data_IF_763435504438
#
_entry.id   IF_763435504438
#
_cell.length_a   1.000
_cell.length_b   1.000
_cell.length_c   1.000
_cell.angle_alpha   90.00
_cell.angle_beta   90.00
_cell.angle_gamma   90.00
#
_symmetry.space_group_name_H-M   'P 1'
#
loop_
_entity.id
_entity.type
_entity.pdbx_description
1 polymer ?
#
# COMPACT_ATOMS: atom_id res chain seq x y z
N UNK A 1 11.40 24.20 12.04
CA UNK A 1 10.80 24.90 11.61
C UNK A 1 9.24 24.70 11.40
N UNK A 2 8.92 23.69 10.98
CA UNK A 2 8.12 22.65 10.43
C UNK A 2 6.63 23.33 11.02
N UNK A 3 6.77 23.08 12.63
CA UNK A 3 5.82 22.83 13.20
C UNK A 3 5.36 24.29 13.93
N UNK A 4 5.70 25.64 13.04
CA UNK A 4 5.01 27.09 12.93
C UNK A 4 4.80 27.25 11.33
N UNK A 5 4.61 26.22 10.86
CA UNK A 5 4.48 26.54 9.08
C UNK A 5 2.94 26.83 9.58
N UNK A 6 2.29 27.69 8.54
CA UNK A 6 0.80 27.77 8.33
C UNK A 6 0.10 26.26 7.67
N UNK A 7 0.93 26.28 6.27
CA UNK A 7 1.02 24.25 6.12
C UNK A 7 0.47 23.19 6.96
N UNK A 8 1.77 23.37 7.78
CA UNK A 8 1.67 22.22 8.79
C UNK A 8 0.31 22.16 9.44
N UNK A 9 0.24 23.44 10.37
CA UNK A 9 -1.05 23.62 11.33
C UNK A 9 -1.83 23.33 10.32
N UNK A 10 -2.12 24.01 9.16
CA UNK A 10 -3.58 23.73 8.55
C UNK A 10 -3.57 21.88 8.42
N UNK A 11 -2.66 21.14 7.87
CA UNK A 11 -2.64 20.04 7.52
C UNK A 11 -3.06 19.55 9.01
N UNK A 12 -2.45 19.42 9.69
CA UNK A 12 -2.50 18.99 11.33
C UNK A 12 -4.03 19.17 11.71
N UNK A 13 -4.74 20.29 11.54
CA UNK A 13 -6.46 20.62 11.74
C UNK A 13 -7.17 20.01 10.86
N UNK A 14 -6.91 19.59 9.63
CA UNK A 14 -8.09 18.61 8.45
C UNK A 14 -7.54 17.38 9.14
N UNK A 15 -6.53 16.48 10.10
CA UNK A 15 -6.02 15.58 10.31
C UNK A 15 -7.00 15.40 11.56
N UNK A 16 -6.83 16.27 12.64
CA UNK A 16 -7.83 16.17 13.67
C UNK A 16 -9.11 15.78 13.42
N UNK A 17 -9.79 17.49 12.73
CA UNK A 17 -11.21 16.94 12.16
C UNK A 17 -11.40 15.65 11.51
N UNK A 18 -10.41 15.59 10.73
CA UNK A 18 -10.62 13.53 10.50
C UNK A 18 -10.82 12.97 11.37
N UNK A 19 -10.37 12.89 12.63
CA UNK A 19 -10.53 11.66 13.24
C UNK A 19 -11.51 12.07 14.41
N UNK A 20 -11.96 13.79 14.99
CA UNK A 20 -13.15 13.88 15.38
C UNK A 20 -14.29 13.51 14.68
N UNK A 21 -14.47 13.54 13.01
CA UNK A 21 -15.59 13.03 12.55
C UNK A 21 -15.20 11.38 12.58
N UNK A 22 -14.04 10.88 12.59
CA UNK A 22 -14.17 9.20 12.80
C UNK A 22 -14.71 8.72 13.73
N UNK A 23 -14.34 9.62 14.95
CA UNK A 23 -15.08 9.50 16.14
C UNK A 23 -16.86 9.25 16.56
N UNK A 24 -17.32 10.15 15.87
CA UNK A 24 -18.71 10.13 15.44
C UNK A 24 -19.28 9.20 14.79
N UNK A 25 -18.72 8.59 13.85
CA UNK A 25 -18.70 7.58 13.12
C UNK A 25 -20.17 7.93 12.21
N UNK A 26 -20.90 8.10 11.63
CA UNK A 26 -22.44 8.78 10.75
C UNK A 26 -21.53 8.87 9.51
N UNK A 27 -22.56 8.33 8.32
CA UNK A 27 -22.56 8.57 7.26
C UNK A 27 -22.19 9.66 6.48
N UNK A 28 -22.48 10.69 7.42
CA UNK A 28 -22.06 11.83 6.99
C UNK A 28 -20.68 12.60 7.34
N UNK A 29 -20.55 11.97 8.36
CA UNK A 29 -19.18 11.88 9.05
C UNK A 29 -18.18 10.94 8.36
N UNK A 30 -18.46 10.38 8.06
CA UNK A 30 -17.16 8.98 6.80
C UNK A 30 -17.17 9.67 5.90
N UNK A 31 -17.78 10.75 5.24
CA UNK A 31 -17.62 11.33 3.64
C UNK A 31 -16.48 12.65 4.58
N UNK A 32 -16.71 13.18 5.58
CA UNK A 32 -16.04 14.28 6.14
C UNK A 32 -14.21 14.00 6.29
N UNK A 33 -14.41 12.41 6.67
CA UNK A 33 -13.19 12.09 7.23
C UNK A 33 -12.25 11.55 5.82
N UNK A 34 -12.49 11.11 5.24
CA UNK A 34 -11.94 11.16 3.53
C UNK A 34 -11.52 12.36 3.07
N UNK A 35 -12.06 13.08 2.96
CA UNK A 35 -12.03 14.56 2.06
C UNK A 35 -10.46 15.15 3.05
N UNK A 36 -11.25 15.56 4.52
CA UNK A 36 -10.27 15.61 5.11
C UNK A 36 -8.66 15.00 5.47
N UNK A 37 -8.95 13.94 5.43
CA UNK A 37 -7.59 13.03 5.09
C UNK A 37 -6.56 13.13 4.18
N UNK A 38 -7.21 12.84 2.66
CA UNK A 38 -6.60 13.54 1.72
C UNK A 38 -6.36 15.24 1.77
N UNK A 39 -6.57 15.91 1.67
CA UNK A 39 -6.64 17.08 1.92
C UNK A 39 -5.13 17.52 2.97
N UNK A 40 -5.23 17.23 3.95
CA UNK A 40 -4.51 17.05 5.52
C UNK A 40 -3.06 16.50 4.30
N UNK A 41 -2.84 15.52 4.01
CA UNK A 41 -1.94 14.52 3.26
C UNK A 41 -1.44 15.49 1.93
N UNK A 42 -2.25 16.07 1.09
CA UNK A 42 -1.82 17.28 0.28
C UNK A 42 -1.06 18.47 0.58
N UNK A 43 -1.46 19.22 1.99
CA UNK A 43 -1.03 20.22 2.75
C UNK A 43 0.47 19.76 3.27
N UNK A 44 0.65 18.65 3.88
CA UNK A 44 1.63 18.21 4.37
C UNK A 44 2.99 17.98 3.40
N UNK A 45 2.62 17.34 1.83
CA UNK A 45 3.50 17.40 1.02
C UNK A 45 3.61 18.87 0.58
N UNK A 46 3.33 19.81 0.28
CA UNK A 46 3.20 21.53 0.16
C UNK A 46 4.22 21.91 0.97
N UNK A 47 4.07 21.26 2.74
CA UNK A 47 4.80 21.87 2.99
C UNK A 47 6.39 21.35 3.38
N UNK A 48 6.31 20.25 3.29
CA UNK A 48 7.68 20.02 2.83
C UNK A 48 8.28 20.20 1.64
N UNK A 49 7.36 20.48 0.38
CA UNK A 49 8.28 21.09 -0.59
C UNK A 49 8.71 22.67 -0.16
N UNK A 50 7.71 23.47 0.05
CA UNK A 50 8.19 24.53 0.58
C UNK A 50 9.75 24.62 1.41
N UNK A 51 9.65 23.38 2.67
CA UNK A 51 10.77 23.55 3.35
C UNK A 51 12.18 23.18 2.35
N UNK A 52 12.21 22.49 1.54
CA UNK A 52 12.80 22.23 0.36
C UNK A 52 13.23 23.03 -0.90
N UNK A 53 12.66 24.19 -0.47
CA UNK A 53 12.62 25.35 -1.42
C UNK A 53 12.13 25.72 -3.00
N UNK A 54 11.40 25.03 -2.98
CA UNK A 54 10.45 24.38 -4.21
C UNK A 54 9.23 25.24 -4.06
N UNK A 55 8.41 26.26 -5.28
CA UNK A 55 7.53 26.57 -5.24
C UNK A 55 6.47 25.71 -5.52
N UNK A 56 5.16 26.03 -4.35
CA UNK A 56 4.13 25.12 -4.93
C UNK A 56 2.84 25.81 -5.76
N UNK A 57 3.07 26.95 -6.02
CA UNK A 57 2.43 27.54 -6.97
C UNK A 57 3.25 27.42 -8.71
N UNK A 58 2.02 26.65 -9.26
CA UNK A 58 2.20 26.17 -10.93
C UNK A 58 2.21 27.84 -11.52
N UNK A 59 1.01 28.87 -11.24
CA UNK A 59 0.71 30.17 -11.35
C UNK A 59 0.23 30.61 -10.88
N UNK A 60 0.15 31.64 -10.63
CA UNK A 60 -0.53 32.63 -9.69
C UNK A 60 -1.97 32.20 -9.06
N UNK A 61 -2.67 31.44 -9.92
CA UNK A 61 -4.14 30.94 -9.35
C UNK A 61 -3.85 29.57 -9.57
N UNK A 62 -3.35 28.76 -9.01
CA UNK A 62 -3.47 27.17 -9.53
C UNK A 62 -1.86 27.16 -8.29
N UNK A 63 -1.99 25.88 -7.83
CA UNK A 63 -1.00 25.07 -6.81
C UNK A 63 -1.09 24.06 -7.40
N UNK A 64 0.32 23.23 -7.26
CA UNK A 64 0.43 21.84 -7.37
C UNK A 64 -0.73 20.81 -7.06
N UNK A 65 -1.02 19.83 -7.56
CA UNK A 65 -1.71 18.85 -7.45
C UNK A 65 -1.13 17.78 -6.00
N UNK A 66 -2.16 17.45 -5.17
CA UNK A 66 -1.36 16.26 -4.40
C UNK A 66 -0.31 15.37 -5.21
N UNK A 67 -0.95 14.75 -6.62
CA UNK A 67 0.08 13.50 -7.03
C UNK A 67 1.13 14.63 -7.67
N UNK A 68 1.11 15.65 -8.08
CA UNK A 68 2.31 16.51 -8.89
C UNK A 68 3.31 16.91 -7.41
N UNK A 69 2.86 17.04 -6.41
CA UNK A 69 3.63 17.04 -5.32
C UNK A 69 4.55 15.93 -4.94
N UNK A 70 3.85 14.42 -5.02
CA UNK A 70 3.98 12.98 -4.71
C UNK A 70 5.15 13.10 -5.86
N UNK A 71 5.10 13.12 -7.23
CA UNK A 71 6.10 12.78 -8.52
C UNK A 71 7.23 13.85 -7.94
N UNK A 72 7.18 15.16 -7.50
CA UNK A 72 8.49 15.92 -7.33
C UNK A 72 8.89 15.63 -5.91
N UNK A 73 8.46 15.42 -4.67
CA UNK A 73 8.80 14.70 -4.01
C UNK A 73 9.93 13.49 -4.18
N UNK A 74 8.87 12.51 -4.74
CA UNK A 74 9.41 10.94 -5.05
C UNK A 74 10.49 10.83 -6.26
N UNK A 75 10.09 11.60 -7.32
CA UNK A 75 11.05 11.29 -8.55
C UNK A 75 12.31 12.51 -8.46
N UNK A 76 11.90 13.76 -8.17
CA UNK A 76 12.69 14.68 -8.26
C UNK A 76 14.40 14.78 -7.05
N UNK A 77 13.00 14.53 -6.03
CA UNK A 77 14.21 14.92 -4.70
C UNK A 77 14.53 13.35 -4.06
N UNK A 78 13.80 12.42 -4.82
CA UNK A 78 14.51 10.76 -4.07
C UNK A 78 13.89 10.81 -2.39
N UNK A 79 13.13 11.52 -2.32
CA UNK A 79 12.06 10.98 -0.81
C UNK A 79 10.97 9.93 -1.26
N UNK A 80 11.50 8.81 -0.13
CA UNK A 80 10.84 7.89 0.26
C UNK A 80 9.31 8.56 0.85
N UNK A 81 8.31 7.90 0.08
CA UNK A 81 6.68 8.21 0.67
C UNK A 81 5.91 6.70 1.29
N UNK A 82 5.81 6.96 2.76
CA UNK A 82 5.06 6.06 3.29
C UNK A 82 4.13 5.47 2.75
N UNK A 83 3.71 4.35 2.95
CA UNK A 83 2.22 3.81 1.94
C UNK A 83 1.63 4.42 0.82
N UNK A 84 2.53 4.70 -0.09
CA UNK A 84 2.34 5.69 -1.16
C UNK A 84 1.27 4.67 -1.87
N UNK A 85 0.82 3.27 -2.03
CA UNK A 85 -0.52 2.58 -2.51
C UNK A 85 -1.57 2.96 -1.94
N UNK A 86 -1.29 3.28 -0.76
CA UNK A 86 -2.55 3.64 -0.10
C UNK A 86 -2.87 5.26 -0.22
N UNK A 87 -2.11 5.64 -0.11
CA UNK A 87 -2.13 7.03 -0.32
C UNK A 87 -2.73 7.40 -2.20
N UNK A 88 -2.37 7.29 -3.14
CA UNK A 88 -3.09 7.01 -4.29
C UNK A 88 -4.93 6.65 -4.36
N UNK A 89 -4.81 6.04 -3.65
CA UNK A 89 -6.62 5.44 -3.22
C UNK A 89 -6.87 5.71 -2.35
N UNK A 90 -6.27 6.46 -1.40
CA UNK A 90 -7.15 8.32 -0.68
C UNK A 90 -7.54 8.98 -2.01
N UNK A 91 -7.05 9.64 -2.73
CA UNK A 91 -6.92 10.58 -3.13
C UNK A 91 -7.57 10.30 -4.76
N UNK A 92 -7.91 9.33 -5.26
CA UNK A 92 -9.21 8.64 -6.25
C UNK A 92 -10.62 8.36 -5.18
N UNK A 93 -10.33 8.25 -4.19
CA UNK A 93 -11.61 7.77 -3.38
C UNK A 93 -12.31 9.24 -2.92
N UNK A 94 -11.42 10.03 -2.86
CA UNK A 94 -11.79 11.77 -2.23
C UNK A 94 -12.06 12.29 -4.12
N UNK A 95 -11.36 12.15 -4.97
CA UNK A 95 -12.06 12.14 -6.10
C UNK A 95 -13.72 12.06 -6.66
N UNK A 96 -13.49 10.72 -6.39
CA UNK A 96 -14.62 10.20 -6.37
C UNK A 96 -16.08 10.67 -5.88
N UNK A 97 -15.42 10.79 -4.56
CA UNK A 97 -16.59 11.04 -3.72
C UNK A 97 -17.04 13.03 -3.81
N UNK A 98 -16.00 13.38 -4.51
CA UNK A 98 -15.96 15.01 -5.07
C UNK A 98 -17.59 14.84 -6.59
N UNK A 99 -16.75 13.87 -7.34
CA UNK A 99 -18.29 13.43 -8.61
C UNK A 99 -19.24 12.41 -8.76
N UNK A 100 -19.24 11.83 -7.12
CA UNK A 100 -20.63 11.02 -7.28
C UNK A 100 -20.92 11.09 -5.98
N UNK A 101 -22.29 11.20 -5.60
CA UNK A 101 -23.33 11.55 -4.29
C UNK A 101 -23.09 10.26 -2.98
N UNK A 102 -21.94 9.30 -3.70
CA UNK A 102 -22.40 8.25 -2.45
C UNK A 102 -21.06 8.90 -1.00
N UNK A 103 -21.96 7.75 0.08
CA UNK A 103 -20.93 8.18 1.16
C UNK A 103 -20.13 6.84 1.67
N UNK A 104 -18.79 6.94 1.99
CA UNK A 104 -17.84 5.97 2.36
C UNK A 104 -18.67 5.72 3.36
N UNK A 105 -18.14 3.83 3.41
CA UNK A 105 -18.97 3.06 4.24
C UNK A 105 -17.67 3.15 5.59
N UNK A 106 -18.26 2.15 6.79
CA UNK A 106 -17.16 2.51 8.18
C UNK A 106 -15.84 2.03 7.66
N UNK A 107 -15.58 1.07 6.41
CA UNK A 107 -14.52 0.08 6.70
C UNK A 107 -13.66 0.74 5.66
N UNK A 108 -14.26 1.30 4.78
CA UNK A 108 -13.36 2.21 3.78
C UNK A 108 -13.03 3.13 4.62
N UNK A 109 -13.85 3.90 5.61
CA UNK A 109 -13.75 5.06 6.13
C UNK A 109 -12.11 4.78 7.50
N UNK A 110 -12.64 3.40 8.10
CA UNK A 110 -11.28 3.00 8.57
C UNK A 110 -10.11 2.29 8.18
N UNK A 111 -10.07 1.64 6.92
CA UNK A 111 -9.18 1.90 6.32
C UNK A 111 -7.84 2.99 5.89
N UNK A 112 -8.76 3.53 5.58
CA UNK A 112 -8.47 4.89 5.08
C UNK A 112 -7.62 5.99 6.08
N UNK A 113 -8.54 5.90 7.42
CA UNK A 113 -7.75 7.22 8.67
C UNK A 113 -6.54 5.61 8.93
N UNK A 114 -6.45 4.27 9.05
CA UNK A 114 -5.39 3.69 9.72
C UNK A 114 -4.19 3.71 8.54
N UNK A 115 -4.13 3.74 7.08
CA UNK A 115 -2.88 4.26 6.31
C UNK A 115 -2.95 5.48 6.83
N UNK A 116 -3.69 6.82 6.69
CA UNK A 116 -2.77 7.84 6.80
C UNK A 116 -2.52 8.39 8.57
N UNK A 117 -2.93 7.54 9.10
CA UNK A 117 -2.16 7.78 10.76
C UNK A 117 -1.00 7.12 10.44
N UNK A 118 -0.64 5.83 10.04
CA UNK A 118 0.23 5.17 9.69
C UNK A 118 1.42 5.82 8.33
N UNK A 119 1.28 6.49 7.84
CA UNK A 119 1.85 7.65 6.83
C UNK A 119 2.20 8.82 7.65
N UNK A 120 1.40 9.49 8.18
CA UNK A 120 1.84 10.29 9.06
C UNK A 120 2.98 10.27 9.94
N UNK A 121 2.62 9.07 11.02
CA UNK A 121 3.88 8.71 11.89
C UNK A 121 5.19 7.93 11.23
N UNK A 122 5.41 7.88 9.74
CA UNK A 122 6.46 7.58 9.49
C UNK A 122 7.06 8.97 8.74
N UNK A 123 6.31 9.48 8.19
CA UNK A 123 6.61 10.83 7.30
C UNK A 123 7.08 11.93 8.11
N UNK A 124 6.20 11.99 9.72
CA UNK A 124 6.78 13.04 10.36
C UNK A 124 8.21 12.98 10.69
N UNK A 125 7.97 10.95 11.19
CA UNK A 125 9.74 11.00 12.14
C UNK A 125 11.23 11.04 10.90
N UNK A 126 10.13 10.47 9.80
CA UNK A 126 11.60 10.71 8.61
C UNK A 126 12.14 12.19 8.32
N UNK A 127 10.87 13.19 8.12
CA UNK A 127 11.40 14.00 7.28
C UNK A 127 11.13 15.36 8.25
N UNK A 128 10.72 15.61 9.38
CA UNK A 128 10.81 16.74 10.64
C UNK A 128 11.27 16.20 12.04
N UNK A 129 11.67 14.75 11.88
CA UNK A 129 12.33 14.29 13.14
C UNK A 129 10.63 14.67 14.79
N UNK A 130 9.56 14.75 14.37
CA UNK A 130 8.58 14.67 15.25
C UNK A 130 7.75 13.45 15.51
N UNK A 131 7.23 13.57 16.69
CA UNK A 131 6.31 12.48 17.13
C UNK A 131 5.41 12.44 16.56
N UNK A 132 4.03 11.62 15.81
CA UNK A 132 2.86 11.96 16.09
C UNK A 132 1.88 12.17 17.11
N UNK A 133 2.39 11.40 18.26
CA UNK A 133 1.71 11.30 18.88
C UNK A 133 1.20 12.84 19.97
N UNK A 134 2.71 13.03 20.21
CA UNK A 134 3.17 14.51 20.61
C UNK A 134 2.23 15.74 19.56
N UNK A 135 2.38 15.69 18.77
CA UNK A 135 1.83 16.36 17.63
C UNK A 135 0.23 16.21 17.56
N UNK A 136 -0.38 15.26 17.66
CA UNK A 136 -1.56 15.33 18.18
C UNK A 136 -2.12 16.02 19.51
N UNK A 137 -1.37 15.45 20.29
CA UNK A 137 -2.04 16.35 22.02
C UNK A 137 -1.46 18.09 21.76
N UNK A 138 -1.21 18.54 20.66
CA UNK A 138 -1.94 19.97 20.42
C UNK A 138 -3.08 20.68 19.06
N UNK A 139 -3.35 19.50 18.82
CA UNK A 139 -4.66 19.46 17.55
C UNK A 139 -6.08 18.84 17.72
N UNK A 140 -5.58 18.22 18.93
CA UNK A 140 -6.87 17.39 19.24
C UNK A 140 -7.12 17.28 20.82
N UNK A 141 -8.45 17.13 21.32
CA UNK A 141 -8.25 17.21 22.34
C UNK A 141 -8.09 16.37 23.32
N UNK A 142 -8.04 15.89 24.58
CA UNK A 142 -7.69 14.99 25.16
C UNK A 142 -8.74 13.45 25.10
N UNK A 143 -10.23 14.01 24.80
CA UNK A 143 -11.25 12.77 24.97
C UNK A 143 -11.16 12.44 23.51
N UNK A 144 -11.02 12.96 22.61
CA UNK A 144 -11.10 12.39 21.40
C UNK A 144 -9.83 11.90 21.01
N UNK A 145 -8.45 12.37 21.38
CA UNK A 145 -7.91 11.35 21.02
C UNK A 145 -7.27 10.12 22.06
N UNK A 146 -8.49 9.64 23.17
CA UNK A 146 -8.94 8.41 23.70
C UNK A 146 -9.22 7.97 22.84
N UNK A 147 -10.90 8.38 22.34
CA UNK A 147 -11.49 7.41 21.63
C UNK A 147 -11.04 7.06 20.60
N UNK A 148 -10.12 7.22 20.08
CA UNK A 148 -9.27 7.10 18.77
C UNK A 148 -8.31 6.11 19.01
N UNK A 149 -7.34 6.45 20.39
CA UNK A 149 -6.70 5.60 20.36
C UNK A 149 -7.19 3.83 20.88
N UNK A 150 -8.79 3.92 21.34
CA UNK A 150 -9.42 3.04 21.98
C UNK A 150 -9.93 2.16 20.72
N UNK A 151 -10.66 2.83 19.68
CA UNK A 151 -11.20 2.59 18.06
C UNK A 151 -9.72 1.37 17.64
N UNK A 152 -8.41 2.39 17.57
CA UNK A 152 -7.19 1.94 16.87
C UNK A 152 -6.82 0.45 17.33
N UNK A 153 -7.05 0.48 19.07
CA UNK A 153 -6.68 -1.10 19.55
C UNK A 153 -8.16 -2.45 18.87
N UNK A 154 -9.26 -2.30 18.35
CA UNK A 154 -10.11 -2.67 18.25
C UNK A 154 -9.15 -4.47 17.66
N UNK A 155 -9.35 -5.53 18.00
CA UNK A 155 -8.83 -6.54 17.86
C UNK A 155 -9.75 -7.05 16.50
N UNK A 156 -10.09 -6.97 15.47
CA UNK A 156 -10.21 -7.47 14.00
C UNK A 156 -9.22 -6.97 13.86
N UNK A 157 -8.93 -8.46 12.52
CA UNK A 157 -7.86 -8.36 11.82
C UNK A 157 -7.89 -7.00 10.89
N UNK A 158 -7.82 -7.00 9.82
CA UNK A 158 -7.34 -5.78 8.47
C UNK A 158 -8.19 -6.71 7.60
N UNK A 159 -8.29 -7.88 7.58
CA UNK A 159 -9.19 -8.49 6.79
C UNK A 159 -10.78 -9.05 7.42
N UNK A 160 -10.86 -9.06 8.36
CA UNK A 160 -11.87 -9.51 8.98
C UNK A 160 -13.25 -7.98 8.92
N UNK A 161 -12.28 -6.98 8.90
CA UNK A 161 -12.64 -5.34 8.23
C UNK A 161 -13.68 -5.20 6.76
N UNK A 162 -12.28 -6.13 6.30
CA UNK A 162 -12.51 -6.44 4.48
C UNK A 162 -13.97 -7.59 4.17
N UNK A 163 -13.92 -8.41 4.73
CA UNK A 163 -15.44 -9.10 4.70
C UNK A 163 -16.72 -8.18 5.07
N UNK A 164 -16.81 -7.18 5.82
CA UNK A 164 -17.92 -6.19 5.99
C UNK A 164 -17.85 -5.61 4.74
N UNK A 165 -16.96 -5.07 4.38
CA UNK A 165 -16.64 -3.74 3.34
C UNK A 165 -17.56 -4.64 1.93
N UNK A 166 -17.57 -5.92 1.94
CA UNK A 166 -17.23 -6.80 0.95
C UNK A 166 -19.05 -6.48 0.31
N UNK A 167 -19.77 -6.64 1.53
CA UNK A 167 -21.74 -6.16 1.26
C UNK A 167 -21.50 -4.57 0.64
N UNK A 168 -21.14 -4.25 0.65
CA UNK A 168 -21.27 -2.22 0.71
C UNK A 168 -20.23 -1.84 -0.57
N UNK A 169 -18.69 -2.17 -0.83
CA UNK A 169 -18.32 -2.01 -1.70
C UNK A 169 -17.82 -2.92 -2.19
N UNK A 170 -17.97 -4.20 -2.47
CA UNK A 170 -16.93 -5.26 -3.16
C UNK A 170 -15.74 -4.82 -3.82
N UNK A 171 -15.93 -3.68 -4.68
CA UNK A 171 -14.75 -3.52 -5.82
C UNK A 171 -13.53 -3.14 -4.54
N UNK A 172 -13.86 -2.11 -3.79
CA UNK A 172 -12.76 -1.49 -2.31
C UNK A 172 -12.39 -2.57 -2.03
N UNK A 173 -13.51 -3.36 -1.33
CA UNK A 173 -12.91 -4.69 -0.47
C UNK A 173 -11.47 -5.87 -1.27
N UNK A 174 -12.58 -5.38 -2.60
CA UNK A 174 -11.31 -6.91 -3.76
C UNK A 174 -10.03 -6.13 -3.40
N UNK A 175 -9.65 -4.68 -3.76
CA UNK A 175 -8.23 -3.87 -3.71
C UNK A 175 -7.97 -3.84 -2.93
N UNK A 176 -8.33 -3.50 -1.65
CA UNK A 176 -7.90 -3.62 -0.16
C UNK A 176 -7.56 -5.01 0.37
N UNK A 177 -7.86 -5.82 -0.03
CA UNK A 177 -7.46 -7.29 0.21
C UNK A 177 -6.48 -7.55 -0.55
N UNK A 178 -6.14 -7.02 -1.85
CA UNK A 178 -5.19 -7.59 -2.84
C UNK A 178 -3.95 -6.50 -2.62
N UNK A 179 -3.98 -5.14 -2.33
CA UNK A 179 -2.87 -4.64 -1.34
C UNK A 179 -2.18 -4.70 -0.18
N UNK A 180 -3.00 -5.44 0.72
CA UNK A 180 -3.07 -6.32 1.83
C UNK A 180 -2.04 -7.77 1.49
N UNK A 181 -2.20 -7.98 0.39
CA UNK A 181 -1.27 -9.50 0.16
C UNK A 181 -0.03 -8.51 -0.46
N UNK A 182 -0.22 -8.08 -1.10
CA UNK A 182 1.02 -7.04 -1.78
C UNK A 182 2.05 -6.69 -0.79
N UNK A 183 1.31 -5.77 0.04
CA UNK A 183 2.15 -5.76 1.58
C UNK A 183 3.06 -6.76 2.25
N UNK A 184 2.52 -7.68 2.37
CA UNK A 184 2.97 -9.09 2.78
C UNK A 184 4.14 -9.54 2.18
N UNK A 185 3.92 -9.14 0.93
CA UNK A 185 4.91 -9.95 -0.33
C UNK A 185 6.09 -8.86 -0.25
N UNK A 186 6.18 -7.46 0.47
CA UNK A 186 6.44 -6.80 0.21
C UNK A 186 7.60 -6.98 1.27
N UNK A 187 7.48 -7.26 2.51
CA UNK A 187 8.14 -7.78 3.71
C UNK A 187 9.22 -8.67 3.02
N UNK A 188 9.04 -9.77 2.70
CA UNK A 188 10.01 -10.81 2.05
C UNK A 188 11.00 -10.34 0.71
N UNK A 189 10.04 -9.62 0.03
CA UNK A 189 11.15 -8.96 -1.17
C UNK A 189 12.05 -8.29 -0.18
N UNK A 190 12.11 -7.34 0.29
CA UNK A 190 13.00 -6.66 1.12
C UNK A 190 14.37 -7.87 1.65
N UNK A 191 13.81 -8.75 2.67
CA UNK A 191 14.61 -9.79 3.38
C UNK A 191 15.63 -10.29 1.57
N UNK A 192 15.07 -10.66 0.76
CA UNK A 192 15.63 -11.59 -0.47
C UNK A 192 16.66 -10.26 -1.42
N UNK A 193 15.81 -9.11 -1.25
CA UNK A 193 16.64 -7.80 -2.22
C UNK A 193 17.84 -7.67 -1.81
N UNK A 194 17.91 -7.39 -0.25
CA UNK A 194 18.83 -7.30 0.48
C UNK A 194 20.52 -7.80 0.03
N UNK A 195 20.13 -9.37 0.03
CA UNK A 195 21.26 -10.01 -0.67
C UNK A 195 22.06 -10.07 -1.73
N UNK A 196 21.45 -9.56 -2.51
CA UNK A 196 21.80 -8.96 -4.11
C UNK A 196 22.93 -7.79 -4.26
N UNK A 197 23.74 -8.36 -4.43
CA UNK A 197 25.23 -7.38 -4.26
C UNK A 197 25.33 -7.05 -5.35
N UNK A 198 25.68 -5.68 -5.30
CA UNK A 198 26.18 -4.94 -6.99
C UNK A 198 25.60 -4.79 -7.96
N UNK A 199 25.61 -5.07 -9.37
CA UNK A 199 24.62 -4.36 -10.63
C UNK A 199 24.43 -5.52 -11.64
N UNK A 200 24.21 -6.33 -10.73
CA UNK A 200 23.62 -7.84 -10.86
C UNK A 200 21.89 -7.25 -11.71
N UNK A 201 21.54 -6.65 -12.81
CA UNK A 201 20.39 -6.02 -13.17
C UNK A 201 19.52 -7.07 -13.49
N UNK A 202 20.26 -8.03 -14.65
CA UNK A 202 19.44 -9.05 -14.77
C UNK A 202 18.88 -9.85 -14.23
N UNK A 203 19.46 -10.44 -12.99
CA UNK A 203 18.81 -11.25 -11.85
C UNK A 203 18.04 -10.74 -10.76
N UNK A 204 18.18 -9.15 -10.86
CA UNK A 204 17.18 -8.53 -10.08
C UNK A 204 15.61 -8.23 -10.92
N UNK A 205 16.17 -7.95 -12.46
CA UNK A 205 14.28 -8.39 -13.37
C UNK A 205 14.00 -9.95 -13.42
N UNK A 206 14.99 -10.55 -13.30
CA UNK A 206 13.96 -12.01 -12.91
C UNK A 206 13.29 -12.65 -11.63
N UNK A 207 14.01 -11.82 -10.36
CA UNK A 207 13.60 -12.03 -9.03
C UNK A 207 13.04 -11.29 -8.79
N UNK A 208 12.45 -10.43 -9.53
CA UNK A 208 11.15 -9.38 -9.65
C UNK A 208 9.90 -9.95 -9.86
N UNK A 209 9.96 -11.05 -10.88
CA UNK A 209 8.74 -11.67 -11.47
C UNK A 209 8.27 -12.59 -9.89
N UNK A 210 8.65 -12.87 -9.00
CA UNK A 210 8.32 -13.80 -8.35
C UNK A 210 7.98 -12.94 -7.11
N UNK A 211 7.86 -11.13 -6.72
CA UNK A 211 7.06 -10.88 -5.79
C UNK A 211 5.73 -9.63 -6.53
N UNK A 212 5.26 -10.69 -7.54
CA UNK A 212 3.81 -10.22 -8.04
C UNK A 212 2.90 -11.08 -7.15
N UNK A 213 2.08 -10.94 -6.70
CA UNK A 213 0.83 -11.48 -6.12
C UNK A 213 0.41 -12.94 -6.79
N UNK A 214 0.60 -13.19 -8.54
CA UNK A 214 0.08 -14.57 -8.72
C UNK A 214 1.09 -15.06 -8.91
N UNK A 215 2.25 -14.81 -8.42
CA UNK A 215 3.76 -15.47 -8.39
C UNK A 215 3.75 -15.70 -6.81
N UNK A 216 3.49 -15.38 -6.04
CA UNK A 216 3.44 -16.09 -4.62
C UNK A 216 3.52 -17.42 -4.67
N UNK A 217 2.99 -18.04 -5.17
CA UNK A 217 2.32 -20.01 -5.13
C UNK A 217 4.21 -20.59 -5.83
N UNK A 218 5.16 -19.69 -6.37
CA UNK A 218 5.62 -20.08 -6.78
C UNK A 218 7.07 -19.41 -6.09
N UNK A 219 7.09 -18.60 -5.72
CA UNK A 219 8.14 -17.78 -4.85
C UNK A 219 7.84 -19.18 -3.14
N UNK A 220 6.49 -19.77 -3.36
CA UNK A 220 6.49 -20.22 -1.95
C UNK A 220 6.96 -21.60 -1.98
N UNK A 221 7.20 -22.16 -3.57
CA UNK A 221 7.49 -23.78 -4.07
C UNK A 221 8.61 -23.64 -3.90
N UNK A 222 9.50 -22.08 -4.27
CA UNK A 222 10.91 -22.18 -4.09
C UNK A 222 11.46 -22.58 -3.01
N UNK A 223 10.63 -21.99 -1.55
CA UNK A 223 11.45 -22.26 -0.65
C UNK A 223 10.72 -23.62 0.36
N UNK A 224 9.68 -24.26 -0.49
CA UNK A 224 9.48 -25.34 -0.49
C UNK A 224 7.96 -25.41 1.03
N UNK A 225 7.50 -23.97 0.94
CA UNK A 225 6.18 -23.83 1.38
C UNK A 225 5.04 -24.30 0.72
N UNK A 226 4.42 -25.51 1.11
CA UNK A 226 3.25 -25.83 0.72
C UNK A 226 1.93 -25.13 0.22
N UNK A 227 1.18 -24.95 -1.23
CA UNK A 227 0.38 -24.32 -1.57
C UNK A 227 -0.40 -25.18 -2.37
N UNK A 228 -1.88 -25.64 -2.03
CA UNK A 228 -2.77 -25.88 -2.92
C UNK A 228 -2.99 -25.82 -4.01
N UNK A 229 -3.06 -26.30 -5.25
CA UNK A 229 -3.60 -26.17 -6.76
C UNK A 229 -4.39 -25.03 -6.98
N UNK A 230 -5.64 -25.56 -5.82
CA UNK A 230 -6.53 -24.46 -5.67
C UNK A 230 -6.30 -23.28 -5.24
N UNK A 231 -5.75 -22.77 -4.54
CA UNK A 231 -4.86 -21.59 -3.96
C UNK A 231 -4.28 -20.81 -5.46
N UNK A 232 -3.10 -21.65 -6.17
CA UNK A 232 -2.62 -20.97 -7.12
C UNK A 232 -3.86 -20.88 -8.29
N UNK A 233 -5.02 -21.18 -8.75
CA UNK A 233 -5.63 -20.82 -9.51
C UNK A 233 -6.59 -19.53 -8.81
N UNK A 234 -6.43 -19.97 -8.19
CA UNK A 234 -7.74 -18.50 -7.10
C UNK A 234 -6.96 -17.30 -7.00
N UNK A 235 -5.70 -17.61 -6.88
CA UNK A 235 -4.42 -16.37 -7.02
C UNK A 235 -4.46 -15.54 -7.65
N UNK A 236 -4.24 -16.15 -9.40
CA UNK A 236 -4.34 -16.21 -10.38
C UNK A 236 -5.53 -15.40 -10.83
N UNK A 237 -7.00 -15.79 -10.60
CA UNK A 237 -8.10 -15.43 -10.66
C UNK A 237 -8.01 -14.20 -9.75
N UNK A 238 -7.79 -14.22 -8.84
CA UNK A 238 -8.09 -12.85 -8.01
C UNK A 238 -7.01 -11.68 -8.75
N UNK A 239 -5.45 -11.55 -9.49
CA UNK A 239 -5.65 -10.94 -10.02
C UNK A 239 -5.81 -10.10 -11.28
N UNK A 240 -6.61 -11.11 -12.17
CA UNK A 240 -7.68 -11.29 -13.42
C UNK A 240 -8.70 -9.80 -12.86
N UNK A 241 -9.11 -10.30 -12.01
CA UNK A 241 -10.43 -9.83 -11.55
C UNK A 241 -9.94 -7.74 -10.88
N UNK A 242 -9.11 -8.45 -10.21
CA UNK A 242 -8.78 -6.79 -9.60
C UNK A 242 -7.46 -5.73 -10.89
N UNK A 243 -6.92 -6.45 -11.92
CA UNK A 243 -6.84 -5.75 -13.46
C UNK A 243 -7.91 -5.43 -14.02
N UNK A 244 -8.87 -6.28 -14.03
CA UNK A 244 -10.22 -5.94 -14.75
C UNK A 244 -11.17 -4.55 -14.16
N UNK A 245 -11.77 -4.70 -12.85
CA UNK A 245 -12.01 -4.30 -11.52
C UNK A 245 -11.00 -2.64 -12.11
N UNK A 246 -10.11 -2.57 -11.54
CA UNK A 246 -9.13 -0.88 -11.70
C UNK A 246 -9.06 -0.38 -13.16
N UNK A 247 -9.07 -1.56 -14.42
CA UNK A 247 -9.83 -1.00 -15.51
C UNK A 247 -10.93 -0.30 -15.56
N UNK A 248 -12.01 -0.86 -14.76
CA UNK A 248 -13.36 0.04 -14.79
C UNK A 248 -14.51 -1.14 -16.09
N UNK A 249 -13.73 -2.34 -16.06
CA UNK A 249 -14.06 -2.76 -17.73
C UNK A 249 -15.10 -3.83 -16.52
N UNK A 250 -15.49 -4.16 -15.54
CA UNK A 250 -15.94 -5.70 -14.80
C UNK A 250 -16.41 -4.94 -13.72
N UNK A 251 -17.84 -5.66 -13.38
CA UNK A 251 -18.34 -5.00 -11.34
C UNK A 251 -18.06 -6.76 -11.14
N UNK A 252 -17.82 -6.53 -9.51
CA UNK A 252 -17.35 -8.14 -8.70
C UNK A 252 -18.33 -8.01 -7.75
N UNK A 253 -18.90 -9.32 -7.69
CA UNK A 253 -20.15 -9.71 -6.57
C UNK A 253 -19.56 -9.74 -5.38
N UNK A 254 -20.32 -9.27 -4.20
CA UNK A 254 -19.31 -9.39 -2.82
C UNK A 254 -19.36 -10.91 -2.50
N UNK A 255 -20.06 -11.75 -2.83
CA UNK A 255 -19.65 -13.24 -2.51
C UNK A 255 -18.32 -13.99 -2.87
N UNK A 256 -17.84 -13.35 -4.61
CA UNK A 256 -17.07 -13.52 -4.99
C UNK A 256 -15.58 -13.38 -4.27
N UNK A 257 -15.63 -11.09 -3.48
CA UNK A 257 -14.36 -11.02 -3.16
C UNK A 257 -14.46 -11.56 -1.60
N UNK A 258 -15.61 -11.84 -0.98
CA UNK A 258 -15.40 -12.84 0.14
C UNK A 258 -14.49 -14.14 0.32
N UNK A 259 -14.63 -15.07 -0.91
CA UNK A 259 -13.86 -16.03 -1.37
C UNK A 259 -12.49 -15.51 -1.26
N UNK A 260 -12.43 -14.74 -1.96
CA UNK A 260 -11.07 -14.08 -1.90
C UNK A 260 -10.38 -13.29 -0.49
N UNK A 261 -11.39 -13.18 0.22
CA UNK A 261 -10.87 -12.20 1.38
C UNK A 261 -10.20 -13.50 2.37
N UNK A 262 -11.22 -14.44 2.62
CA UNK A 262 -11.10 -15.76 2.96
C UNK A 262 -9.73 -16.41 2.34
N UNK A 263 -9.50 -16.81 1.23
CA UNK A 263 -8.30 -16.90 0.43
C UNK A 263 -7.16 -16.70 0.84
N UNK A 264 -7.18 -15.11 1.11
CA UNK A 264 -5.84 -14.51 1.66
C UNK A 264 -5.65 -14.68 2.92
N UNK A 265 -6.68 -14.53 4.04
CA UNK A 265 -6.79 -15.49 5.52
C UNK A 265 -6.40 -16.61 5.54
N UNK A 266 -6.52 -17.38 4.71
CA UNK A 266 -5.89 -18.83 4.77
C UNK A 266 -3.91 -18.64 4.10
N UNK A 267 -3.71 -17.88 3.85
CA UNK A 267 -2.26 -17.50 3.33
C UNK A 267 -1.57 -17.01 4.63
N UNK A 268 -2.12 -16.34 5.50
CA UNK A 268 -1.34 -16.05 6.62
C UNK A 268 -0.58 -16.54 6.83
N UNK A 269 -0.80 -17.60 7.87
CA UNK A 269 0.00 -18.80 8.01
C UNK A 269 1.35 -18.88 7.46
N UNK A 270 0.35 -19.84 5.47
CA UNK A 270 1.75 -19.70 4.67
C UNK A 270 2.62 -18.22 4.58
N UNK A 271 2.63 -17.35 4.95
CA UNK A 271 3.26 -15.91 4.85
C UNK A 271 4.35 -15.88 5.96
N UNK A 272 4.24 -16.13 7.26
CA UNK A 272 4.80 -16.46 8.36
C UNK A 272 5.97 -17.54 7.82
N UNK A 273 5.36 -18.82 7.48
CA UNK A 273 6.59 -20.18 7.16
C UNK A 273 7.06 -19.64 6.36
N UNK A 274 6.66 -18.84 5.14
CA UNK A 274 7.57 -18.31 3.88
C UNK A 274 8.69 -17.37 4.56
N UNK A 275 8.10 -16.24 5.19
CA UNK A 275 9.03 -15.43 5.71
C UNK A 275 10.07 -15.98 6.58
N UNK A 276 9.96 -17.10 7.47
CA UNK A 276 10.84 -17.95 8.84
C UNK A 276 11.90 -18.52 7.53
N UNK A 277 11.14 -19.38 6.63
CA UNK A 277 12.49 -20.32 5.14
C UNK A 277 12.70 -18.94 4.79
N UNK A 278 12.66 -17.96 4.05
CA UNK A 278 13.81 -16.96 3.70
C UNK A 278 14.74 -16.41 4.59
N UNK A 279 13.97 -16.76 5.79
CA UNK A 279 15.40 -15.79 7.26
C UNK A 279 16.24 -16.92 7.32
N UNK A 280 15.87 -18.11 7.22
CA UNK A 280 16.98 -18.87 7.46
C UNK A 280 18.02 -18.88 5.98
N UNK A 281 17.66 -18.96 4.48
CA UNK A 281 18.61 -19.23 3.46
C UNK A 281 18.11 -17.86 2.88
N UNK A 282 17.96 -16.80 2.84
CA UNK A 282 17.64 -15.20 1.93
C UNK A 282 18.55 -15.68 0.48
N UNK A 283 19.31 -16.13 0.16
CA UNK A 283 20.21 -16.35 -1.29
C UNK A 283 19.50 -17.60 -1.47
N UNK A 284 18.77 -18.39 -1.28
CA UNK A 284 18.51 -19.53 -1.96
C UNK A 284 18.25 -19.02 -3.38
N UNK A 285 16.61 -18.44 -3.75
CA UNK A 285 16.10 -17.86 -4.38
C UNK A 285 17.22 -17.50 -5.67
N UNK A 286 18.32 -16.62 -4.96
CA UNK A 286 19.02 -16.00 -5.74
C UNK A 286 20.04 -16.73 -6.37
N UNK A 287 20.59 -17.91 -6.06
CA UNK A 287 21.18 -19.01 -6.36
C UNK A 287 20.96 -20.12 -7.16
N UNK A 288 19.22 -19.92 -7.37
CA UNK A 288 18.86 -21.06 -8.11
C UNK A 288 18.75 -20.06 -8.97
N UNK A 289 18.13 -18.97 -9.05
CA UNK A 289 18.52 -18.20 -10.41
C UNK A 289 19.07 -17.90 -10.92
N UNK A 290 20.59 -17.85 -10.62
CA UNK A 290 21.90 -18.02 -11.27
C UNK A 290 21.63 -18.65 -12.40
N UNK A 291 22.11 -20.10 -11.26
CA UNK A 291 21.57 -21.36 -12.02
C UNK A 291 21.14 -21.82 -13.34
N UNK A 292 19.84 -21.33 -13.36
CA UNK A 292 18.90 -21.48 -14.14
C UNK A 292 19.37 -20.14 -15.57
N UNK A 293 19.58 -19.50 -14.89
CA UNK A 293 20.53 -18.27 -16.45
C UNK A 293 21.99 -19.17 -16.93
N UNK A 294 22.75 -19.71 -16.14
CA UNK A 294 23.63 -20.17 -16.82
C UNK A 294 23.36 -21.39 -17.77
N UNK A 295 22.33 -22.29 -17.17
CA UNK A 295 22.34 -23.24 -17.89
C UNK A 295 21.24 -23.26 -19.15
N UNK A 296 20.69 -21.95 -19.14
CA UNK A 296 19.62 -21.13 -20.37
C UNK A 296 20.81 -20.24 -21.59
N UNK A 297 22.27 -19.88 -20.80
CA UNK A 297 23.33 -19.58 -21.49
C UNK A 297 24.16 -21.00 -22.16
N UNK A 298 24.04 -21.63 -21.55
CA UNK A 298 24.53 -23.32 -22.29
C UNK A 298 23.90 -23.63 -23.33
N UNK A 299 22.71 -23.71 -23.10
CA UNK A 299 21.99 -24.36 -24.15
C UNK A 299 21.63 -23.52 -25.56
N UNK A 300 22.13 -22.02 -25.41
CA UNK A 300 21.99 -21.45 -26.27
C UNK A 300 22.97 -21.19 -26.63
N UNK A 301 24.24 -21.84 -26.71
CA UNK A 301 25.66 -21.70 -27.42
C UNK A 301 25.69 -23.26 -28.13
N UNK A 302 24.90 -24.49 -27.42
CA UNK A 302 24.63 -25.98 -27.88
C UNK A 302 23.35 -25.71 -29.18
N UNK A 303 22.85 -24.45 -29.31
CA UNK A 303 21.79 -24.78 -30.59
C UNK A 303 22.16 -23.62 -31.64
N UNK A 304 23.56 -22.75 -31.72
CA UNK A 304 23.95 -22.13 -32.18
C UNK A 304 25.45 -23.07 -33.18
N UNK A 305 25.67 -23.79 -32.52
CA UNK A 305 26.92 -25.21 -32.90
C UNK A 305 25.84 -26.05 -34.02
N UNK A 306 24.75 -26.21 -33.80
CA UNK A 306 24.17 -27.29 -34.39
C UNK A 306 23.54 -26.26 -36.09
N UNK A 307 23.34 -25.19 -35.98
CA UNK A 307 23.11 -24.38 -37.30
C UNK A 307 23.70 -24.07 -37.93
N UNK A 308 25.12 -24.23 -37.86
CA UNK A 308 26.23 -23.84 -38.72
C UNK A 308 27.43 -25.22 -38.90
N UNK A 309 26.59 -26.04 -39.26
CA UNK A 309 26.90 -27.44 -40.10
C UNK A 309 25.69 -27.78 -41.06
#
# INVERSE_FOLDING_TARGET
MAYTSPLFQSSFDLFSHSIEHFNLGTERDRKFVIIHLANSVELIFKDLMLDLGLSIYKNPKETVTITGAMETLSKEKNITIPHLNKLELLIDERNALQHRYGFPNELTTIFYMEATYSFFKEFLLENYNLDIEIVLEDFLQEDDLAIFKLRSVTTQTELDKLNKLTKIHPIGALLSAYAYLEGKMNEIRETIQNQIAGDERDLRMYIFRYFNPDSVARLMTEYNVDISENTKRKLFEFRNIRNQVAHGREGVGSKEVIEFITMVKDLEPKFVELKESVLKEPGLLIERERNRILERQKQKTLDFSDKTE
#
